data_IF_579258279931
#
_entry.id   IF_579258279931
#
_cell.length_a   1.000
_cell.length_b   1.000
_cell.length_c   1.000
_cell.angle_alpha   90.00
_cell.angle_beta   90.00
_cell.angle_gamma   90.00
#
_symmetry.space_group_name_H-M   'P 1'
#
loop_
_entity.id
_entity.type
_entity.pdbx_description
1 polymer ?
#
# COMPACT_ATOMS: atom_id res chain seq x y z
N UNK A 1 -37.06 -62.17 35.48
CA UNK A 1 -37.52 -60.60 35.30
C UNK A 1 -35.91 -60.13 35.93
N UNK A 2 -35.75 -59.77 34.50
CA UNK A 2 -34.51 -59.09 34.53
C UNK A 2 -34.36 -57.80 34.56
N UNK A 3 -34.37 -56.67 35.45
CA UNK A 3 -34.64 -55.32 35.04
C UNK A 3 -33.21 -54.67 34.67
N UNK A 4 -33.23 -54.12 33.29
CA UNK A 4 -32.63 -53.56 33.02
C UNK A 4 -32.35 -52.11 33.81
N UNK A 5 -31.43 -51.65 34.23
CA UNK A 5 -31.29 -50.12 34.80
C UNK A 5 -29.65 -49.37 33.51
N UNK A 6 -30.54 -48.28 32.96
CA UNK A 6 -29.99 -47.66 31.75
C UNK A 6 -28.58 -46.94 32.73
N UNK A 7 -27.36 -46.79 32.31
CA UNK A 7 -26.35 -46.19 32.70
C UNK A 7 -26.17 -44.64 32.56
N UNK A 8 -26.01 -44.19 33.34
CA UNK A 8 -26.03 -42.16 33.21
C UNK A 8 -24.90 -41.38 32.34
N UNK A 9 -24.42 -42.33 31.62
CA UNK A 9 -22.97 -41.91 30.65
C UNK A 9 -23.34 -41.05 29.27
N UNK A 10 -24.88 -41.17 29.02
CA UNK A 10 -25.11 -40.75 27.82
C UNK A 10 -25.08 -39.57 27.49
N UNK A 11 -26.05 -38.89 28.49
CA UNK A 11 -26.74 -37.35 29.17
C UNK A 11 -25.59 -36.41 29.08
N UNK A 12 -24.19 -36.96 30.00
CA UNK A 12 -23.43 -35.76 29.79
C UNK A 12 -22.98 -35.67 28.52
N UNK A 13 -22.75 -36.47 27.58
CA UNK A 13 -22.08 -36.14 26.46
C UNK A 13 -22.76 -35.07 25.39
N UNK A 14 -24.35 -35.31 25.44
CA UNK A 14 -24.70 -34.68 24.36
C UNK A 14 -24.96 -33.16 25.10
N UNK A 15 -24.91 -32.41 26.15
CA UNK A 15 -24.49 -31.70 26.90
C UNK A 15 -22.99 -30.73 26.82
N UNK A 16 -22.46 -31.31 26.24
CA UNK A 16 -21.12 -30.76 26.11
C UNK A 16 -20.22 -30.62 24.68
N UNK A 17 -21.64 -30.97 23.92
CA UNK A 17 -21.58 -30.50 22.16
C UNK A 17 -22.44 -29.34 22.12
N UNK A 18 -23.36 -28.82 22.59
CA UNK A 18 -24.32 -27.93 22.96
C UNK A 18 -23.27 -26.13 22.88
N UNK A 19 -22.47 -26.86 24.22
CA UNK A 19 -21.93 -25.53 24.95
C UNK A 19 -20.94 -25.05 23.97
N UNK A 20 -20.11 -25.78 23.23
CA UNK A 20 -19.08 -25.47 21.96
C UNK A 20 -19.33 -24.98 20.47
N UNK A 21 -20.81 -24.33 20.08
CA UNK A 21 -21.21 -23.89 18.99
C UNK A 21 -21.39 -22.69 19.72
N UNK A 22 -21.50 -21.89 20.72
CA UNK A 22 -21.86 -20.69 21.00
C UNK A 22 -20.78 -19.51 21.17
N UNK A 23 -19.38 -19.98 20.42
CA UNK A 23 -18.08 -19.34 20.80
C UNK A 23 -17.97 -18.64 19.29
N UNK A 24 -18.70 -19.16 18.27
CA UNK A 24 -17.98 -18.67 16.87
C UNK A 24 -18.99 -17.40 16.56
N UNK A 25 -18.93 -16.21 17.00
CA UNK A 25 -19.90 -15.13 17.12
C UNK A 25 -19.56 -13.61 18.16
N UNK A 26 -18.38 -13.84 18.16
CA UNK A 26 -17.70 -12.40 18.50
C UNK A 26 -17.08 -11.57 17.51
N UNK A 27 -18.56 -11.29 16.19
CA UNK A 27 -18.21 -10.29 15.30
C UNK A 27 -17.45 -8.80 16.10
N UNK A 28 -16.51 -8.39 15.92
CA UNK A 28 -15.35 -7.56 16.37
C UNK A 28 -16.43 -6.26 15.88
N UNK A 29 -17.52 -6.21 16.90
CA UNK A 29 -17.90 -4.68 16.90
C UNK A 29 -17.15 -3.86 16.73
N UNK A 30 -17.07 -2.76 15.71
CA UNK A 30 -16.77 -2.24 15.77
C UNK A 30 -16.46 -0.80 16.96
N UNK A 31 -15.53 -0.54 17.36
CA UNK A 31 -16.31 0.60 18.91
C UNK A 31 -16.77 1.57 18.46
N UNK A 32 -17.90 1.74 18.22
CA UNK A 32 -19.27 2.56 17.79
C UNK A 32 -18.91 4.38 19.03
N UNK A 33 -17.90 4.32 19.31
CA UNK A 33 -17.50 5.36 20.32
C UNK A 33 -16.38 5.65 19.69
N UNK A 34 -15.98 5.38 18.74
CA UNK A 34 -14.42 6.16 18.09
C UNK A 34 -14.42 7.81 18.09
N UNK A 35 -14.02 8.62 18.50
CA UNK A 35 -13.73 9.89 17.99
C UNK A 35 -12.57 10.28 17.36
N UNK A 36 -12.75 10.80 16.62
CA UNK A 36 -11.29 11.17 15.53
C UNK A 36 -10.92 12.35 16.52
N UNK A 37 -9.46 12.34 17.20
CA UNK A 37 -8.39 13.00 17.93
C UNK A 37 -8.75 14.04 16.84
N UNK A 38 -8.35 15.56 17.39
CA UNK A 38 -8.23 16.87 17.11
C UNK A 38 -7.21 17.49 17.43
N UNK A 39 -6.67 18.23 16.38
CA UNK A 39 -5.55 19.37 16.87
C UNK A 39 -6.07 20.20 17.69
N UNK A 40 -4.86 21.28 18.36
CA UNK A 40 -6.25 22.67 18.84
C UNK A 40 -6.38 23.77 17.93
N UNK A 41 -6.56 23.18 16.77
CA UNK A 41 -7.48 24.19 15.87
C UNK A 41 -8.55 23.50 15.22
N UNK A 42 -9.05 22.49 16.09
CA UNK A 42 -10.38 21.44 15.72
C UNK A 42 -10.42 20.67 13.77
N UNK A 43 -8.91 20.74 13.66
CA UNK A 43 -8.97 19.60 12.67
C UNK A 43 -8.70 18.33 12.72
N UNK A 44 -9.06 17.38 11.99
CA UNK A 44 -8.97 15.79 11.99
C UNK A 44 -7.10 15.90 12.53
N UNK A 45 -6.82 15.35 13.63
CA UNK A 45 -5.38 15.15 13.88
C UNK A 45 -5.38 13.46 12.99
N UNK A 46 -4.18 14.11 11.79
CA UNK A 46 -3.07 13.27 11.26
C UNK A 46 -2.22 13.18 11.17
N UNK A 47 -1.83 13.66 12.33
CA UNK A 47 -0.21 13.95 12.90
C UNK A 47 0.37 12.35 13.28
N UNK A 48 1.39 12.51 13.39
CA UNK A 48 1.92 11.48 13.00
C UNK A 48 3.18 10.18 12.23
N UNK A 49 3.26 9.03 12.80
CA UNK A 49 3.80 8.28 11.56
C UNK A 49 2.96 7.31 10.78
N UNK A 50 3.07 7.48 9.73
CA UNK A 50 2.44 5.91 9.05
C UNK A 50 2.95 5.57 8.07
N UNK A 51 2.50 4.37 7.55
CA UNK A 51 3.27 3.72 6.11
C UNK A 51 1.45 2.90 5.28
N UNK A 52 2.31 3.09 4.15
CA UNK A 52 1.49 3.15 3.00
C UNK A 52 1.41 1.47 2.42
N UNK A 53 2.15 0.83 2.98
CA UNK A 53 2.24 -0.78 3.01
C UNK A 53 1.51 -1.36 2.60
N UNK A 54 1.37 -2.09 1.44
CA UNK A 54 0.49 -3.34 1.20
C UNK A 54 0.50 -4.30 -0.13
N UNK A 55 -0.08 -5.32 0.44
CA UNK A 55 0.19 -6.27 -1.17
C UNK A 55 -0.93 -6.35 -1.69
N UNK A 56 -1.38 -5.50 -1.79
CA UNK A 56 -2.92 -5.13 -2.85
C UNK A 56 -2.37 -4.28 -4.18
N UNK A 57 -2.03 -5.02 -5.13
CA UNK A 57 -1.12 -4.06 -6.70
C UNK A 57 -1.53 -2.81 -6.85
N UNK A 58 -0.97 -1.94 -7.50
CA UNK A 58 -1.52 -0.50 -8.34
C UNK A 58 -2.84 -1.29 -8.68
N UNK A 59 -2.70 -1.82 -9.96
CA UNK A 59 -3.31 -2.14 -11.06
C UNK A 59 -3.99 -3.72 -10.97
N UNK A 60 -5.52 -3.82 -11.03
CA UNK A 60 -5.72 -5.08 -10.77
C UNK A 60 -5.64 -5.43 -11.91
N UNK A 61 -5.01 -7.39 -10.94
CA UNK A 61 -4.60 -8.43 -11.42
C UNK A 61 -5.92 -8.99 -12.49
N UNK A 62 -5.48 -9.49 -13.90
CA UNK A 62 -6.34 -10.10 -14.48
C UNK A 62 -7.15 -10.49 -14.01
N UNK A 63 -6.90 -12.01 -13.13
CA UNK A 63 -7.61 -13.00 -12.54
C UNK A 63 -8.56 -12.76 -11.60
N UNK A 64 -8.62 -11.34 -11.16
CA UNK A 64 -10.07 -10.78 -10.69
C UNK A 64 -11.21 -10.02 -11.71
N UNK A 65 -10.71 -9.77 -13.27
CA UNK A 65 -11.62 -9.39 -13.77
C UNK A 65 -12.21 -7.69 -13.51
N UNK A 66 -13.23 -7.65 -13.23
CA UNK A 66 -14.33 -6.62 -12.38
C UNK A 66 -14.18 -6.38 -11.35
N UNK A 67 -13.75 -7.41 -10.11
CA UNK A 67 -13.79 -7.72 -8.63
C UNK A 67 -13.00 -7.01 -8.08
N UNK A 68 -13.69 -5.31 -7.58
CA UNK A 68 -12.76 -4.73 -6.95
C UNK A 68 -13.00 -5.02 -5.29
N UNK A 69 -14.06 -5.50 -4.37
CA UNK A 69 -14.00 -6.07 -3.41
C UNK A 69 -13.52 -7.35 -3.18
N UNK A 70 -12.76 -7.99 -2.12
CA UNK A 70 -12.20 -9.37 -2.03
C UNK A 70 -13.34 -9.65 -0.37
N UNK A 71 -13.67 -11.35 -0.67
CA UNK A 71 -13.86 -11.73 0.19
C UNK A 71 -12.79 -11.62 1.75
N UNK A 72 -13.42 -11.93 2.71
CA UNK A 72 -12.17 -11.83 3.59
C UNK A 72 -11.56 -12.97 3.59
N UNK A 73 -12.03 -14.17 3.20
CA UNK A 73 -11.93 -15.58 2.79
C UNK A 73 -10.25 -14.99 1.32
N UNK A 74 -10.92 -14.49 0.35
CA UNK A 74 -10.06 -14.52 -0.18
C UNK A 74 -8.67 -13.35 -0.07
N UNK A 75 -9.01 -11.89 1.11
CA UNK A 75 -8.07 -11.29 0.95
C UNK A 75 -6.74 -12.81 2.00
N UNK A 76 -7.46 -13.28 3.06
CA UNK A 76 -6.69 -14.06 3.78
C UNK A 76 -6.03 -14.76 3.00
N UNK A 77 -6.72 -15.77 2.15
CA UNK A 77 -5.36 -16.57 1.03
C UNK A 77 -4.01 -15.60 0.63
N UNK A 78 -4.22 -14.56 -0.26
CA UNK A 78 -3.62 -13.63 -0.43
C UNK A 78 -2.27 -13.13 0.73
N UNK A 79 -2.97 -12.72 2.20
CA UNK A 79 -1.76 -12.63 3.16
C UNK A 79 -1.03 -13.34 3.32
N UNK A 80 -1.89 -14.80 3.18
CA UNK A 80 -0.95 -16.29 4.04
C UNK A 80 -0.23 -16.60 2.74
N UNK A 81 -0.45 -16.39 1.18
CA UNK A 81 0.76 -17.06 0.69
C UNK A 81 1.76 -15.88 0.96
N UNK A 82 2.01 -14.70 0.89
CA UNK A 82 2.66 -13.45 1.00
C UNK A 82 3.54 -13.81 2.25
N UNK A 83 2.65 -14.34 3.43
CA UNK A 83 3.32 -14.62 4.53
C UNK A 83 4.20 -16.29 4.06
N UNK A 84 3.76 -16.82 3.83
CA UNK A 84 4.10 -18.31 3.74
C UNK A 84 5.79 -18.05 2.80
N UNK A 85 5.39 -17.31 1.63
CA UNK A 85 6.47 -17.19 0.58
C UNK A 85 7.85 -16.22 1.89
N UNK A 86 7.45 -14.91 2.27
CA UNK A 86 8.48 -14.74 3.54
C UNK A 86 9.15 -15.33 3.78
N UNK A 87 8.14 -16.35 4.56
CA UNK A 87 8.82 -17.50 5.71
C UNK A 87 10.05 -18.07 4.90
N UNK A 88 9.24 -18.68 3.51
CA UNK A 88 10.71 -19.40 2.76
C UNK A 88 11.85 -18.40 2.53
N UNK A 89 11.75 -17.22 2.33
CA UNK A 89 13.06 -16.40 1.98
C UNK A 89 13.47 -16.49 2.93
N UNK A 90 13.25 -16.13 4.64
CA UNK A 90 14.08 -16.09 5.51
C UNK A 90 14.41 -17.52 5.89
N UNK A 91 14.09 -18.23 5.63
CA UNK A 91 14.79 -19.67 6.00
C UNK A 91 16.54 -19.55 5.83
N UNK A 92 17.22 -20.74 6.39
CA UNK A 92 18.82 -20.51 6.30
C UNK A 92 18.80 -21.16 4.66
N UNK A 93 20.16 -20.64 4.31
CA UNK A 93 19.86 -21.33 2.80
C UNK A 93 20.63 -22.57 2.91
N UNK A 94 20.15 -23.76 1.92
CA UNK A 94 20.93 -24.66 1.67
C UNK A 94 22.47 -24.68 1.40
N UNK A 95 23.50 -24.41 1.81
CA UNK A 95 25.31 -24.42 1.96
C UNK A 95 25.17 -25.01 0.15
N UNK A 96 24.86 -26.35 0.10
CA UNK A 96 25.05 -27.39 -0.67
C UNK A 96 24.34 -26.92 -2.12
N UNK A 97 23.73 -25.60 -2.06
CA UNK A 97 22.51 -25.51 -2.92
C UNK A 97 23.73 -25.12 -4.40
N UNK A 98 22.76 -25.35 -5.80
CA UNK A 98 23.76 -24.85 -6.75
C UNK A 98 24.27 -23.47 -6.95
N UNK A 99 25.30 -22.79 -7.22
CA UNK A 99 25.26 -21.48 -7.59
C UNK A 99 24.27 -21.06 -8.61
N UNK A 100 23.70 -19.69 -8.28
CA UNK A 100 22.54 -18.85 -9.28
C UNK A 100 23.15 -19.26 -10.70
N UNK A 101 22.40 -19.21 -11.66
CA UNK A 101 22.76 -19.55 -13.25
C UNK A 101 22.79 -18.14 -13.02
N UNK A 102 23.69 -17.97 -14.39
CA UNK A 102 24.13 -16.26 -14.97
C UNK A 102 22.48 -15.88 -15.33
N UNK A 103 21.80 -15.32 -15.25
CA UNK A 103 20.76 -14.45 -15.50
C UNK A 103 20.21 -13.87 -14.86
N UNK A 104 18.80 -13.21 -15.33
CA UNK A 104 18.07 -12.24 -14.13
C UNK A 104 18.60 -13.17 -12.82
N UNK A 105 18.73 -12.04 -11.73
CA UNK A 105 18.41 -12.01 -10.50
C UNK A 105 17.64 -11.89 -10.53
N UNK A 106 15.98 -12.30 -10.07
CA UNK A 106 15.02 -11.84 -9.65
C UNK A 106 15.32 -11.07 -8.10
N UNK A 107 14.10 -9.63 -7.69
CA UNK A 107 14.54 -9.12 -6.42
C UNK A 107 14.97 -10.22 -5.68
N UNK A 108 13.55 -10.44 -5.16
CA UNK A 108 13.01 -11.93 -4.73
C UNK A 108 14.27 -12.80 -3.92
N UNK A 109 15.43 -13.10 -5.15
CA UNK A 109 16.22 -14.30 -4.66
C UNK A 109 17.41 -13.43 -4.05
N UNK A 110 17.34 -12.18 -4.19
CA UNK A 110 18.32 -11.37 -4.08
C UNK A 110 18.78 -11.10 -2.15
N UNK A 111 19.94 -10.72 -1.59
CA UNK A 111 20.43 -10.97 -0.51
C UNK A 111 19.23 -9.87 0.42
N UNK A 112 19.14 -8.78 -0.18
CA UNK A 112 18.01 -7.56 0.13
C UNK A 112 16.54 -7.83 0.51
N UNK A 113 16.07 -9.09 0.77
CA UNK A 113 14.92 -9.14 1.16
C UNK A 113 14.33 -8.61 2.27
N UNK A 114 15.28 -8.74 3.54
CA UNK A 114 14.98 -8.23 4.38
C UNK A 114 15.00 -6.87 4.64
N UNK A 115 15.12 -5.98 3.46
CA UNK A 115 15.34 -4.72 3.34
C UNK A 115 13.99 -4.29 2.80
N UNK A 116 13.12 -5.82 1.84
CA UNK A 116 11.83 -4.78 1.41
C UNK A 116 10.67 -5.05 2.61
N UNK A 117 9.53 -3.92 2.31
CA UNK A 117 8.41 -3.67 2.82
C UNK A 117 7.37 -3.60 2.39
N UNK A 118 7.17 -4.78 1.76
CA UNK A 118 5.94 -4.90 0.65
C UNK A 118 4.81 -4.45 1.22
N UNK A 119 5.09 -5.04 2.66
CA UNK A 119 3.71 -5.23 3.34
C UNK A 119 3.25 -6.51 3.64
N UNK A 120 2.08 -7.05 4.65
CA UNK A 120 1.48 -8.35 5.06
C UNK A 120 0.11 -8.61 4.66
N UNK A 121 -0.58 -7.27 4.69
CA UNK A 121 -1.76 -7.32 4.37
C UNK A 121 -2.55 -6.66 3.28
N UNK A 122 -3.51 -7.25 2.73
CA UNK A 122 -4.50 -6.32 1.62
C UNK A 122 -5.16 -5.06 2.07
N UNK A 123 -5.23 -4.18 1.13
CA UNK A 123 -5.81 -2.40 1.80
C UNK A 123 -7.01 -2.75 1.93
N UNK A 124 -7.18 -2.35 3.08
CA UNK A 124 -8.53 -2.19 3.37
C UNK A 124 -9.19 -0.89 3.49
N UNK A 125 -10.34 -0.63 2.78
CA UNK A 125 -11.15 0.91 2.67
C UNK A 125 -12.31 0.87 3.33
N UNK A 126 -13.27 1.22 4.03
CA UNK A 126 -14.22 1.72 4.71
C UNK A 126 -14.32 0.02 5.10
N UNK A 127 -13.84 -1.07 5.91
CA UNK A 127 -14.09 -2.04 6.31
C UNK A 127 -13.87 -2.91 4.84
N UNK A 128 -14.08 -3.09 3.43
CA UNK A 128 -13.74 -3.67 2.28
C UNK A 128 -12.42 -4.22 1.76
N UNK A 129 -11.67 -5.36 1.92
CA UNK A 129 -10.58 -5.22 0.92
C UNK A 129 -10.61 -5.41 -0.53
N UNK A 130 -9.44 -4.78 -0.98
CA UNK A 130 -9.57 -4.48 -2.13
C UNK A 130 -8.13 -5.39 -3.35
N UNK A 131 -8.88 -5.24 -4.31
CA UNK A 131 -8.11 -6.17 -5.29
C UNK A 131 -7.16 -5.60 -5.74
N UNK A 132 -7.31 -3.95 -5.96
CA UNK A 132 -6.53 -3.08 -6.65
C UNK A 132 -6.56 -1.42 -5.94
N UNK A 133 -5.51 -0.75 -5.85
CA UNK A 133 -5.26 0.92 -5.43
C UNK A 133 -5.99 1.39 -6.12
N UNK A 134 -6.11 1.30 -7.44
CA UNK A 134 -6.98 1.94 -8.72
C UNK A 134 -8.30 1.24 -8.78
N UNK A 135 -9.38 2.10 -8.30
CA UNK A 135 -10.99 2.49 -8.07
C UNK A 135 -11.49 2.75 -9.32
N UNK A 136 -11.06 3.89 -9.70
CA UNK A 136 -11.33 4.47 -10.91
C UNK A 136 -10.22 4.77 -11.82
N UNK A 137 -10.19 4.15 -13.36
CA UNK A 137 -11.30 3.20 -13.99
C UNK A 137 -11.78 2.20 -13.28
N UNK A 138 -12.84 1.35 -13.62
CA UNK A 138 -13.22 0.64 -12.95
C UNK A 138 -12.84 -0.44 -13.04
N UNK A 139 -12.05 -0.97 -14.20
CA UNK A 139 -11.13 -2.06 -14.30
C UNK A 139 -10.28 -2.27 -13.69
N UNK A 140 -9.86 -1.23 -12.46
CA UNK A 140 -8.67 -1.31 -11.87
C UNK A 140 -7.21 -1.05 -12.42
N UNK A 141 -6.88 -0.61 -13.86
CA UNK A 141 -6.36 -0.46 -14.32
C UNK A 141 -5.57 1.05 -14.67
N UNK A 142 -4.29 0.99 -14.67
CA UNK A 142 -4.05 2.13 -15.27
C UNK A 142 -4.27 2.81 -16.69
N UNK A 143 -4.82 3.56 -17.08
CA UNK A 143 -5.91 4.33 -18.49
C UNK A 143 -3.90 3.95 -19.69
N UNK A 144 -4.55 4.24 -20.28
CA UNK A 144 -3.52 4.19 -21.94
C UNK A 144 -3.17 5.77 -21.59
N UNK A 145 -2.12 6.21 -22.42
CA UNK A 145 -1.60 7.40 -22.34
C UNK A 145 -2.48 8.32 -23.59
N UNK A 146 -2.49 9.36 -23.09
CA UNK A 146 -3.34 10.31 -24.62
C UNK A 146 -2.45 10.64 -25.33
N UNK A 147 -3.10 10.83 -26.72
CA UNK A 147 -1.96 10.54 -27.94
C UNK A 147 -0.90 12.13 -27.55
N UNK A 148 -1.33 12.71 -26.85
CA UNK A 148 -0.74 14.28 -27.04
C UNK A 148 0.34 13.40 -25.58
N UNK A 149 0.15 12.68 -24.71
CA UNK A 149 1.27 12.29 -23.81
C UNK A 149 2.42 11.57 -24.38
N UNK A 150 2.21 10.30 -25.61
CA UNK A 150 2.68 9.82 -25.87
C UNK A 150 3.11 10.24 -27.34
N UNK A 151 3.20 11.22 -27.81
CA UNK A 151 3.66 12.14 -28.53
C UNK A 151 5.05 13.01 -27.67
N UNK A 152 4.72 13.13 -26.50
CA UNK A 152 5.52 14.18 -25.74
C UNK A 152 6.59 13.15 -25.26
N UNK A 153 6.18 11.84 -24.87
CA UNK A 153 7.11 11.00 -24.61
C UNK A 153 7.95 10.40 -25.59
N UNK A 154 7.42 10.52 -27.28
CA UNK A 154 8.00 9.93 -28.13
C UNK A 154 9.39 11.13 -28.80
N UNK A 155 9.02 12.36 -28.31
CA UNK A 155 9.76 13.45 -28.47
C UNK A 155 11.17 13.10 -27.56
N UNK A 156 10.76 12.98 -26.21
CA UNK A 156 11.48 12.88 -25.22
C UNK A 156 12.51 11.90 -25.08
N UNK A 157 12.35 11.29 -25.78
CA UNK A 157 13.23 9.85 -25.62
C UNK A 157 14.06 9.87 -27.01
N UNK A 158 13.16 10.72 -28.14
CA UNK A 158 14.33 10.66 -29.22
C UNK A 158 15.40 11.96 -29.32
N UNK A 159 15.05 12.81 -28.23
CA UNK A 159 15.91 13.95 -27.83
C UNK A 159 17.33 13.17 -26.78
N UNK A 160 17.04 12.05 -25.74
CA UNK A 160 17.66 11.31 -24.66
C UNK A 160 18.37 10.27 -25.68
N UNK A 161 17.85 10.18 -26.70
CA UNK A 161 18.57 8.81 -27.69
C UNK A 161 19.65 9.69 -28.13
N UNK A 162 19.59 11.02 -28.80
CA UNK A 162 20.35 11.78 -29.64
C UNK A 162 21.66 12.47 -28.74
N UNK A 163 21.21 12.64 -27.58
CA UNK A 163 22.13 13.42 -26.49
C UNK A 163 23.23 12.33 -26.43
N UNK A 164 22.25 11.14 -26.02
CA UNK A 164 23.40 9.88 -25.04
C UNK A 164 23.33 9.98 -23.69
N UNK A 165 23.09 8.97 -22.93
CA UNK A 165 23.03 8.89 -21.60
C UNK A 165 23.84 9.42 -20.68
N UNK A 166 24.98 9.79 -21.04
CA UNK A 166 26.14 10.68 -20.58
C UNK A 166 26.31 11.32 -20.92
N UNK A 167 25.63 12.49 -21.76
CA UNK A 167 25.62 13.59 -22.42
C UNK A 167 25.79 14.89 -20.99
N UNK A 168 25.39 15.02 -20.31
CA UNK A 168 25.20 15.84 -18.82
C UNK A 168 24.12 15.59 -18.10
N UNK A 169 23.94 16.27 -16.66
CA UNK A 169 23.34 16.18 -15.39
C UNK A 169 21.44 16.03 -15.98
N UNK A 170 21.16 16.91 -17.71
CA UNK A 170 19.90 16.73 -17.94
C UNK A 170 19.44 15.69 -18.39
N UNK A 171 20.65 14.76 -18.41
CA UNK A 171 19.89 13.73 -19.77
C UNK A 171 19.59 12.95 -18.48
N UNK A 172 19.95 12.75 -16.97
CA UNK A 172 20.12 11.96 -15.85
C UNK A 172 18.72 11.82 -15.83
N UNK A 173 18.04 10.62 -15.08
CA UNK A 173 16.74 10.66 -14.27
C UNK A 173 16.77 11.44 -13.02
N UNK A 174 15.99 12.07 -11.91
CA UNK A 174 15.75 12.93 -11.18
C UNK A 174 16.03 12.13 -9.79
N UNK A 175 16.49 11.18 -9.86
CA UNK A 175 17.07 10.36 -8.88
C UNK A 175 18.42 10.20 -8.81
N UNK A 176 18.88 10.26 -9.57
CA UNK A 176 20.37 9.93 -9.74
C UNK A 176 20.76 11.82 -9.53
N UNK A 177 20.21 12.75 -9.79
CA UNK A 177 20.36 14.10 -9.44
C UNK A 177 20.43 14.49 -8.43
N UNK A 178 19.48 13.48 -7.53
CA UNK A 178 19.24 13.54 -6.10
C UNK A 178 17.73 14.72 -5.47
N UNK A 179 17.45 14.97 -6.76
CA UNK A 179 16.21 15.65 -7.00
C UNK A 179 14.84 15.63 -6.37
N UNK A 180 14.52 13.90 -6.77
CA UNK A 180 13.82 13.38 -6.26
C UNK A 180 13.70 11.83 -6.20
N UNK A 181 12.91 11.26 -5.30
CA UNK A 181 12.89 9.81 -5.02
C UNK A 181 12.93 9.11 -6.73
N UNK A 182 13.77 7.66 -7.25
CA UNK A 182 13.39 7.32 -7.79
C UNK A 182 11.80 6.43 -8.39
N UNK A 183 11.06 6.83 -7.46
CA UNK A 183 9.85 5.87 -8.15
C UNK A 183 8.60 7.19 -7.03
N UNK A 184 7.67 6.38 -7.20
CA UNK A 184 6.41 7.87 -6.80
C UNK A 184 6.04 7.49 -5.37
N UNK A 185 7.11 7.20 -4.68
CA UNK A 185 7.06 7.76 -2.98
C UNK A 185 6.29 9.19 -2.47
N UNK A 186 7.13 10.28 -3.34
CA UNK A 186 7.18 11.42 -3.11
C UNK A 186 5.48 11.46 -4.05
N UNK A 187 4.89 11.49 -4.69
CA UNK A 187 4.22 10.93 -5.67
C UNK A 187 4.01 12.45 -6.36
N UNK A 188 2.86 13.03 -7.07
CA UNK A 188 1.65 12.44 -7.65
C UNK A 188 1.44 10.79 -8.09
N UNK A 189 0.97 10.12 -7.57
CA UNK A 189 0.09 9.83 -6.78
C UNK A 189 1.42 9.27 -5.57
N UNK A 190 1.42 9.25 -4.22
CA UNK A 190 1.72 8.93 -3.52
C UNK A 190 1.64 7.50 -3.24
N UNK A 191 2.59 6.56 -4.06
CA UNK A 191 2.73 4.83 -3.52
C UNK A 191 3.68 4.53 -2.95
N UNK A 192 3.34 3.15 -2.21
CA UNK A 192 4.29 1.96 -1.95
C UNK A 192 5.43 1.95 -2.64
N UNK A 193 6.94 1.56 -2.11
CA UNK A 193 8.05 1.00 -3.12
C UNK A 193 8.71 -0.20 -1.96
N UNK A 194 9.74 -0.32 -2.69
CA UNK A 194 10.58 -1.64 -2.16
C UNK A 194 10.34 -1.42 -0.80
N UNK A 195 11.02 -0.08 -0.19
CA UNK A 195 11.54 0.28 0.99
C UNK A 195 11.69 1.72 1.23
N UNK A 196 11.44 2.39 2.69
CA UNK A 196 11.49 3.55 3.45
C UNK A 196 10.02 4.02 2.94
N UNK A 197 8.59 3.40 3.38
CA UNK A 197 7.57 3.67 3.14
C UNK A 197 6.85 4.26 4.24
N UNK A 198 7.65 4.64 4.60
CA UNK A 198 6.74 5.79 6.21
C UNK A 198 6.34 7.07 5.46
N UNK A 199 5.82 7.77 6.07
CA UNK A 199 5.42 9.34 6.11
C UNK A 199 5.21 9.60 7.06
N UNK A 200 5.98 10.96 7.66
CA UNK A 200 5.67 11.62 8.69
C UNK A 200 4.51 12.84 8.17
N UNK A 201 3.43 13.13 9.19
CA UNK A 201 2.67 13.40 8.91
C UNK A 201 2.61 14.60 9.82
N UNK A 202 3.00 16.29 9.77
CA UNK A 202 2.88 17.10 10.32
C UNK A 202 1.77 18.24 10.05
N UNK A 203 0.89 18.83 11.42
CA UNK A 203 0.14 19.74 10.70
C UNK A 203 0.34 21.14 11.62
N UNK A 204 0.04 22.11 11.15
CA UNK A 204 0.18 23.78 11.51
C UNK A 204 -1.20 24.39 11.06
N UNK A 205 -1.69 25.80 11.06
CA UNK A 205 -2.94 26.39 10.88
C UNK A 205 -2.17 26.52 9.43
N UNK A 206 -3.15 26.17 8.58
CA UNK A 206 -2.94 26.53 7.27
C UNK A 206 -2.18 25.26 6.29
N UNK A 207 -1.47 24.85 7.20
CA UNK A 207 -0.51 23.72 6.19
C UNK A 207 -0.82 22.46 6.72
N UNK A 208 -0.58 21.17 5.88
CA UNK A 208 -0.15 19.88 6.30
C UNK A 208 1.43 19.46 5.34
N UNK A 209 1.86 19.08 6.31
CA UNK A 209 3.50 18.48 5.47
C UNK A 209 3.71 17.48 5.55
N UNK A 210 3.99 16.17 4.55
CA UNK A 210 4.12 15.36 4.57
C UNK A 210 5.04 14.58 3.95
N UNK A 211 6.34 14.38 5.16
CA UNK A 211 7.75 13.78 4.92
C UNK A 211 7.80 12.56 4.54
N UNK A 212 8.37 12.16 3.09
CA UNK A 212 8.41 10.89 2.69
C UNK A 212 10.02 10.25 2.89
N UNK A 213 9.74 9.39 4.17
CA UNK A 213 11.36 9.05 4.58
C UNK A 213 12.04 8.30 3.52
N UNK A 214 11.73 7.79 1.85
CA UNK A 214 12.60 8.17 1.34
C UNK A 214 12.50 8.86 0.57
N UNK A 215 14.06 9.55 0.34
CA UNK A 215 15.02 10.78 0.11
C UNK A 215 14.51 11.65 0.78
N UNK A 216 13.66 11.67 1.84
CA UNK A 216 13.45 13.06 2.24
C UNK A 216 12.74 13.87 1.77
N UNK A 217 11.69 12.86 0.78
CA UNK A 217 10.75 14.44 0.14
C UNK A 217 9.67 15.37 0.87
N UNK A 218 9.49 16.22 0.81
CA UNK A 218 8.63 17.00 1.65
C UNK A 218 7.65 17.26 0.06
N UNK A 219 6.41 16.79 1.02
CA UNK A 219 4.95 18.08 0.13
C UNK A 219 4.48 18.48 1.10
N UNK A 220 4.30 20.19 0.71
CA UNK A 220 3.53 20.72 1.71
C UNK A 220 2.11 21.19 1.08
N UNK A 221 1.20 20.69 1.20
CA UNK A 221 -0.47 21.19 1.49
C UNK A 221 -0.84 22.44 1.93
N UNK A 222 -1.27 23.20 1.23
CA UNK A 222 -1.55 24.60 1.53
C UNK A 222 -2.81 24.06 1.76
N UNK A 223 -4.20 24.80 2.83
CA UNK A 223 -5.05 24.35 3.30
C UNK A 223 -5.90 25.49 3.12
N UNK A 224 -6.85 25.71 2.09
CA UNK A 224 -7.86 26.34 1.51
C UNK A 224 -7.14 27.84 1.07
N UNK A 225 -6.13 27.40 0.29
CA UNK A 225 -5.66 28.68 -0.66
C UNK A 225 -5.76 28.24 -1.94
N UNK A 226 -5.02 29.64 -2.64
CA UNK A 226 -4.87 30.10 -4.33
C UNK A 226 -4.36 28.42 -4.79
N UNK A 227 -4.04 28.59 -6.14
CA UNK A 227 -3.07 28.00 -6.72
C UNK A 227 -2.28 29.10 -6.94
N UNK A 228 -0.80 28.65 -6.84
CA UNK A 228 0.56 29.43 -7.41
C UNK A 228 -0.34 30.32 -8.74
N UNK A 229 0.47 30.96 -9.16
CA UNK A 229 0.99 31.59 -10.18
C UNK A 229 1.67 30.15 -11.11
N UNK A 230 1.28 30.03 -12.64
CA UNK A 230 1.58 29.31 -13.47
C UNK A 230 2.87 29.10 -13.90
N UNK A 231 3.49 30.26 -13.08
CA UNK A 231 5.13 30.54 -13.73
C UNK A 231 5.97 29.84 -12.82
N UNK A 232 5.49 29.53 -11.46
CA UNK A 232 5.70 28.75 -10.54
C UNK A 232 5.99 27.55 -10.53
N UNK A 233 6.71 26.45 -11.26
CA UNK A 233 6.79 25.34 -11.10
C UNK A 233 7.93 24.79 -9.82
N UNK A 234 7.39 23.77 -9.31
CA UNK A 234 8.29 22.69 -7.69
C UNK A 234 8.11 21.73 -8.24
N UNK A 235 9.03 20.50 -7.98
CA UNK A 235 9.77 19.76 -8.12
C UNK A 235 8.10 18.52 -7.45
N UNK A 236 7.63 18.70 -6.25
CA UNK A 236 6.66 17.74 -6.38
C UNK A 236 5.27 18.50 -6.69
N UNK A 237 5.14 19.52 -7.45
CA UNK A 237 3.88 20.18 -7.72
C UNK A 237 3.31 21.22 -6.78
N UNK A 238 2.25 21.63 -6.84
CA UNK A 238 1.32 22.46 -5.73
C UNK A 238 0.09 21.76 -5.33
N UNK A 239 0.28 21.96 -3.97
CA UNK A 239 -0.61 20.55 -3.44
C UNK A 239 -1.09 21.10 -2.38
N UNK A 240 -2.91 21.44 -2.83
CA UNK A 240 -4.01 22.59 -2.33
C UNK A 240 -4.87 21.27 -1.38
N UNK A 241 -5.01 21.98 -0.91
CA UNK A 241 -5.79 20.55 0.56
C UNK A 241 -7.00 21.50 1.17
N UNK A 242 -8.37 20.57 1.16
CA UNK A 242 -9.80 21.23 2.14
C UNK A 242 -10.18 20.25 2.99
N UNK A 243 -10.36 20.51 3.83
CA UNK A 243 -11.30 19.56 4.79
C UNK A 243 -12.75 19.30 4.04
N UNK A 244 -12.99 17.85 4.23
CA UNK A 244 -14.39 17.28 4.13
C UNK A 244 -15.20 16.42 5.30
N UNK A 245 -15.60 17.06 6.04
CA UNK A 245 -15.41 16.41 7.52
C UNK A 245 -14.17 15.90 8.57
N UNK A 246 -14.65 14.72 8.01
CA UNK A 246 -12.91 14.08 8.35
C UNK A 246 -11.82 13.91 8.03
N UNK A 247 -11.90 14.09 6.52
CA UNK A 247 -11.37 14.59 5.19
C UNK A 247 -10.28 15.03 4.65
N UNK A 248 -9.22 14.82 4.80
CA UNK A 248 -8.38 16.09 3.87
C UNK A 248 -8.17 15.57 2.42
#
# INVERSE_FOLDING_TARGET
MNSFRPTPTIVHRAILMLAGLAVSGIALAQNSNYQVPRTVDGAPDLQGMWTSNTITPLSRPAEFGDKLILTPEEAFELEKTVADYSAEQDAPSDPDREAPRKGRIELADSYNNFWFDDGTQVARFNGEFRSSLIVDPANGRIPDYTPAAEERIRIARQQREQLGPFAGPESRPLAERCLLSFSSSGGPPMLPILYNNHYQIVQSPGYVMILVEMVHDARIIRIDDDPLPAAQHRWLGDSLGHWEGDTL
#
